data_IF_982576286287
#
_entry.id   IF_982576286287
#
_cell.length_a   1.000
_cell.length_b   1.000
_cell.length_c   1.000
_cell.angle_alpha   90.00
_cell.angle_beta   90.00
_cell.angle_gamma   90.00
#
_symmetry.space_group_name_H-M   'P 1'
#
loop_
_entity.id
_entity.type
_entity.pdbx_description
1 polymer ?
#
# COMPACT_ATOMS: atom_id res chain seq x y z
N UNK A 1 12.29 -19.68 22.77
CA UNK A 1 12.40 -19.76 22.01
C UNK A 1 11.07 -19.76 20.41
N UNK A 2 9.33 -19.83 21.20
CA UNK A 2 8.12 -19.78 20.47
C UNK A 2 7.99 -18.20 19.97
N UNK A 3 8.58 -17.59 20.00
CA UNK A 3 8.28 -15.92 20.17
C UNK A 3 8.68 -15.13 19.01
N UNK A 4 9.76 -15.45 18.89
CA UNK A 4 10.74 -14.76 17.57
C UNK A 4 10.08 -15.60 16.18
N UNK A 5 9.29 -17.17 16.16
CA UNK A 5 8.88 -17.66 14.91
C UNK A 5 7.74 -16.87 14.78
N UNK A 6 7.24 -16.30 15.29
CA UNK A 6 5.73 -15.64 15.26
C UNK A 6 5.68 -14.59 13.84
N UNK A 7 6.45 -13.88 14.42
CA UNK A 7 6.27 -12.68 13.39
C UNK A 7 7.44 -12.93 12.50
N UNK A 8 7.79 -13.83 11.99
CA UNK A 8 8.91 -14.58 10.87
C UNK A 8 8.03 -15.45 9.77
N UNK A 9 7.02 -15.96 11.04
CA UNK A 9 5.94 -16.57 10.09
C UNK A 9 5.05 -15.83 9.51
N UNK A 10 4.72 -14.63 9.85
CA UNK A 10 3.63 -13.94 9.17
C UNK A 10 4.75 -13.40 7.69
N UNK A 11 5.31 -12.38 8.26
CA UNK A 11 6.27 -11.94 7.05
C UNK A 11 6.30 -13.13 5.90
N UNK A 12 6.69 -14.50 6.17
CA UNK A 12 6.56 -15.48 5.15
C UNK A 12 4.94 -15.55 4.46
N UNK A 13 3.99 -15.60 5.38
CA UNK A 13 2.58 -15.45 4.30
C UNK A 13 2.55 -14.34 4.15
N UNK A 14 2.84 -13.14 4.16
CA UNK A 14 2.36 -11.69 3.52
C UNK A 14 3.27 -12.11 2.30
N UNK A 15 4.59 -12.61 2.37
CA UNK A 15 5.33 -12.15 1.19
C UNK A 15 5.20 -13.31 0.33
N UNK A 16 4.74 -14.32 0.91
CA UNK A 16 4.06 -15.66 -0.57
C UNK A 16 2.80 -15.57 -0.52
N UNK A 17 1.91 -14.62 -0.45
CA UNK A 17 0.59 -14.03 -0.31
C UNK A 17 -0.43 -15.75 0.44
N UNK A 18 0.01 -16.29 1.15
CA UNK A 18 -0.90 -17.54 1.48
C UNK A 18 -1.52 -17.29 2.60
N UNK A 19 -2.36 -15.91 3.06
CA UNK A 19 -3.47 -15.54 3.36
C UNK A 19 -4.61 -16.05 2.62
N UNK A 20 -5.76 -16.87 3.39
CA UNK A 20 -7.01 -17.24 2.56
C UNK A 20 -7.71 -15.63 2.20
N UNK A 21 -8.31 -15.86 1.22
CA UNK A 21 -9.04 -14.92 0.63
C UNK A 21 -10.73 -14.94 1.82
N UNK A 22 -11.50 -13.69 1.25
CA UNK A 22 -11.94 -13.15 2.28
C UNK A 22 -11.62 -13.27 4.19
N UNK A 23 -10.33 -13.20 4.57
CA UNK A 23 -9.96 -12.90 5.52
C UNK A 23 -8.78 -11.50 6.08
N UNK A 24 -9.38 -10.80 7.43
CA UNK A 24 -8.69 -9.32 7.13
C UNK A 24 -7.61 -9.00 7.15
N UNK A 25 -6.33 -10.09 7.36
CA UNK A 25 -4.73 -9.98 6.90
C UNK A 25 -4.83 -10.01 5.64
N UNK A 26 -5.67 -10.64 4.18
CA UNK A 26 -5.98 -10.54 3.09
C UNK A 26 -5.91 -9.07 2.52
N UNK A 27 -7.44 -8.69 3.67
CA UNK A 27 -7.68 -7.22 2.82
C UNK A 27 -6.75 -6.13 3.69
N UNK A 28 -6.11 -6.66 4.31
CA UNK A 28 -4.89 -5.53 4.70
C UNK A 28 -3.90 -5.57 3.53
N UNK A 29 -3.19 -6.52 3.02
CA UNK A 29 -2.28 -6.86 2.20
C UNK A 29 -2.81 -6.13 1.13
N UNK A 30 -4.28 -5.91 0.43
CA UNK A 30 -4.45 -5.37 -0.51
C UNK A 30 -4.18 -3.82 -0.67
N UNK A 31 -4.60 -3.94 0.47
CA UNK A 31 -4.60 -2.20 0.97
C UNK A 31 -3.66 -1.54 1.48
N UNK A 32 -2.61 -2.52 1.67
CA UNK A 32 -1.04 -2.00 1.10
C UNK A 32 -0.20 -1.87 0.05
N UNK A 33 -1.07 -2.27 -0.49
CA UNK A 33 -0.68 -2.48 -1.89
C UNK A 33 -1.14 -1.36 -2.98
N UNK A 34 -2.45 -1.12 -2.91
CA UNK A 34 -3.34 0.17 -3.35
C UNK A 34 -3.19 1.08 -2.53
N UNK A 35 -2.09 1.39 -1.23
CA UNK A 35 -2.04 2.53 -0.27
C UNK A 35 -0.52 2.48 -1.33
N UNK A 36 0.33 1.34 -1.46
CA UNK A 36 1.58 1.74 -2.32
C UNK A 36 1.43 2.35 -3.48
N UNK A 37 0.19 1.82 -4.46
CA UNK A 37 0.35 2.21 -6.00
C UNK A 37 -0.20 3.72 -6.22
N UNK A 38 -0.91 4.40 -4.94
CA UNK A 38 -1.64 6.00 -4.73
C UNK A 38 -0.74 6.83 -4.03
N UNK A 39 0.10 6.37 -3.19
CA UNK A 39 1.29 6.79 -2.38
C UNK A 39 2.38 7.22 -3.52
N UNK A 40 2.62 6.46 -4.41
CA UNK A 40 4.00 6.72 -5.26
C UNK A 40 3.50 8.15 -6.44
N UNK A 41 4.20 8.84 -6.28
CA UNK A 41 3.38 10.45 -7.26
C UNK A 41 3.46 9.54 -8.31
N UNK A 42 2.83 10.23 -9.52
CA UNK A 42 3.38 9.64 -11.07
C UNK A 42 5.11 10.38 -11.62
N UNK A 43 4.95 11.80 -10.98
CA UNK A 43 6.34 12.36 -10.97
C UNK A 43 7.74 11.79 -10.40
N UNK A 44 7.43 10.79 -9.34
CA UNK A 44 8.30 9.75 -9.31
C UNK A 44 8.88 8.86 -10.60
N UNK A 45 8.08 8.23 -10.79
CA UNK A 45 8.26 7.30 -12.21
C UNK A 45 9.02 8.37 -13.74
N UNK A 46 8.55 9.58 -13.43
CA UNK A 46 9.15 10.28 -14.96
C UNK A 46 8.50 9.80 -15.69
N UNK A 47 6.81 9.62 -15.71
CA UNK A 47 5.96 9.29 -16.48
C UNK A 47 5.56 10.30 -17.65
N UNK A 48 5.67 10.63 -18.37
CA UNK A 48 5.16 11.75 -19.36
C UNK A 48 4.18 11.90 -19.79
N UNK A 49 3.14 10.53 -19.29
CA UNK A 49 2.03 9.86 -19.72
C UNK A 49 0.95 10.46 -18.48
N UNK A 50 1.44 10.63 -17.97
CA UNK A 50 0.44 10.39 -16.54
C UNK A 50 0.79 12.27 -15.68
N UNK A 51 -0.17 13.33 -16.28
CA UNK A 51 0.24 14.32 -15.93
C UNK A 51 -1.43 15.17 -15.26
N UNK A 52 -0.70 14.63 -13.42
CA UNK A 52 -1.45 15.28 -12.84
C UNK A 52 -1.73 15.40 -11.66
N UNK A 53 -1.72 15.86 -10.26
CA UNK A 53 -1.94 15.70 -8.60
C UNK A 53 -2.26 14.58 -8.75
N UNK A 54 -1.15 13.79 -8.02
CA UNK A 54 -1.34 12.12 -7.60
C UNK A 54 -2.41 12.27 -6.52
N UNK A 55 -2.93 11.27 -5.72
CA UNK A 55 -3.73 11.28 -4.64
C UNK A 55 -3.42 11.95 -3.27
N UNK A 56 -2.13 12.58 -2.81
CA UNK A 56 -1.13 13.09 -2.18
C UNK A 56 -1.41 14.59 -2.53
N UNK A 57 -1.48 15.30 -3.79
CA UNK A 57 -1.28 16.24 -4.24
C UNK A 57 -3.15 16.62 -4.34
N UNK A 58 -4.18 15.38 -4.55
CA UNK A 58 -5.66 15.99 -4.23
C UNK A 58 -5.68 16.16 -2.68
N UNK A 59 -5.21 15.35 -2.28
CA UNK A 59 -5.23 15.75 -0.48
C UNK A 59 -4.70 17.27 -0.16
N UNK A 60 -3.78 17.15 -0.42
CA UNK A 60 -3.24 19.04 -0.30
C UNK A 60 -3.96 19.87 -0.82
N UNK A 61 -4.63 19.57 -1.93
CA UNK A 61 -5.21 20.55 -2.40
C UNK A 61 -7.11 20.56 -1.76
N UNK A 62 -7.44 19.94 -1.38
CA UNK A 62 -8.38 19.80 -0.36
C UNK A 62 -7.95 20.32 0.83
N UNK A 63 -7.09 20.12 1.29
CA UNK A 63 -6.73 20.91 2.53
C UNK A 63 -6.62 22.52 2.76
N UNK A 64 -6.19 22.42 1.61
CA UNK A 64 -6.36 24.45 1.18
C UNK A 64 -7.31 24.95 1.35
N UNK A 65 -8.13 24.48 1.12
CA UNK A 65 -9.79 25.07 1.17
C UNK A 65 -10.49 24.59 1.91
N UNK A 66 -9.97 24.54 3.17
CA UNK A 66 -10.36 24.96 4.56
C UNK A 66 -9.88 25.70 5.04
#
# INVERSE_FOLDING_TARGET
MRLLTLPLRMIWHALFWTFDRATWQYDLMVIAILAFVWLTPPAWLGDPMASGPGLIGLFAQLLSLF
#
